data_IF_082872560029
#
_entry.id   IF_082872560029
#
_cell.length_a   1.000
_cell.length_b   1.000
_cell.length_c   1.000
_cell.angle_alpha   90.00
_cell.angle_beta   90.00
_cell.angle_gamma   90.00
#
_symmetry.space_group_name_H-M   'P 1'
#
loop_
_entity.id
_entity.type
_entity.pdbx_description
1 polymer ?
#
# COMPACT_ATOMS: atom_id res chain seq x y z
N UNK A 1 -33.10 -6.89 5.13
CA UNK A 1 -31.69 -6.44 4.39
C UNK A 1 -31.43 -8.13 4.05
N UNK A 2 -30.98 -8.63 2.93
CA UNK A 2 -30.68 -9.55 2.45
C UNK A 2 -28.89 -9.59 3.16
N UNK A 3 -28.62 -10.21 3.79
CA UNK A 3 -27.23 -9.70 4.15
C UNK A 3 -25.76 -10.04 3.27
N UNK A 4 -24.97 -8.63 2.55
CA UNK A 4 -24.25 -8.31 1.89
C UNK A 4 -23.12 -9.48 2.36
N UNK A 5 -23.05 -9.45 1.06
CA UNK A 5 -21.79 -10.99 1.04
C UNK A 5 -19.87 -10.32 -0.49
N UNK A 6 -19.00 -10.31 0.40
CA UNK A 6 -18.23 -9.73 -0.26
C UNK A 6 -16.78 -11.03 -0.67
N UNK A 7 -17.37 -10.86 -2.07
CA UNK A 7 -17.15 -12.12 -3.12
C UNK A 7 -15.64 -13.09 -3.12
N UNK A 8 -14.83 -12.28 -2.52
CA UNK A 8 -13.53 -12.97 -2.10
C UNK A 8 -13.18 -13.37 -0.68
N UNK A 9 -13.14 -14.77 -0.55
CA UNK A 9 -13.42 -15.19 1.13
C UNK A 9 -11.47 -14.84 1.50
N UNK A 10 -12.04 -14.05 2.33
CA UNK A 10 -10.80 -13.54 3.12
C UNK A 10 -10.46 -14.48 4.24
N UNK A 11 -11.27 -15.46 4.71
CA UNK A 11 -11.35 -16.32 5.56
C UNK A 11 -10.22 -17.58 4.64
N UNK A 12 -9.57 -17.47 3.49
CA UNK A 12 -9.08 -18.63 3.20
C UNK A 12 -7.31 -18.47 3.15
N UNK A 13 -7.59 -16.74 4.29
CA UNK A 13 -5.61 -16.66 3.94
C UNK A 13 -5.21 -17.71 4.74
N UNK A 14 -4.15 -18.24 4.47
CA UNK A 14 -3.45 -19.13 5.02
C UNK A 14 -2.67 -18.41 6.45
N UNK A 15 -2.56 -19.43 7.13
CA UNK A 15 -2.02 -18.95 8.49
C UNK A 15 -0.65 -19.05 8.13
N UNK A 16 0.35 -18.21 7.94
CA UNK A 16 1.76 -17.97 8.00
C UNK A 16 2.57 -17.43 9.19
N UNK A 17 3.76 -18.09 9.38
CA UNK A 17 4.77 -17.85 10.72
C UNK A 17 5.67 -17.75 9.73
N UNK A 18 7.00 -16.48 9.54
CA UNK A 18 7.47 -16.61 9.58
C UNK A 18 8.67 -16.13 10.75
N UNK A 19 10.39 -16.30 10.38
CA UNK A 19 10.98 -15.76 11.12
C UNK A 19 12.16 -14.94 10.92
N UNK A 20 11.88 -13.44 11.14
CA UNK A 20 13.20 -13.12 10.40
C UNK A 20 14.78 -13.25 10.69
N UNK A 21 15.26 -14.04 11.32
CA UNK A 21 16.14 -14.89 11.75
C UNK A 21 16.64 -15.75 10.43
N UNK A 22 15.50 -16.17 10.18
CA UNK A 22 16.19 -17.01 8.68
C UNK A 22 16.17 -16.38 8.05
N UNK A 23 17.61 -16.96 6.87
CA UNK A 23 17.83 -16.74 5.62
C UNK A 23 17.16 -17.19 4.26
N UNK A 24 16.32 -18.05 4.06
CA UNK A 24 15.48 -18.08 3.42
C UNK A 24 13.97 -19.14 3.87
N UNK A 25 13.08 -18.80 2.81
CA UNK A 25 11.70 -19.14 2.72
C UNK A 25 11.89 -21.03 2.38
N UNK A 26 10.82 -21.82 3.73
CA UNK A 26 10.39 -23.53 2.99
C UNK A 26 9.68 -23.31 2.05
N UNK A 27 9.73 -24.18 1.11
CA UNK A 27 8.55 -24.23 -0.34
C UNK A 27 7.03 -24.38 0.33
N UNK A 28 6.68 -24.67 1.69
CA UNK A 28 5.49 -24.76 1.92
C UNK A 28 5.25 -23.19 2.31
N UNK A 29 5.92 -22.41 3.11
CA UNK A 29 5.79 -20.88 3.54
C UNK A 29 5.74 -20.21 1.90
N UNK A 30 6.88 -20.27 1.07
CA UNK A 30 6.72 -19.95 -0.53
C UNK A 30 5.20 -20.31 -1.02
N UNK A 31 4.95 -20.90 -0.53
CA UNK A 31 3.22 -21.68 -1.63
C UNK A 31 2.46 -20.89 -0.96
N UNK A 32 2.61 -20.89 0.67
CA UNK A 32 1.14 -19.77 1.38
C UNK A 32 1.44 -18.69 1.00
N UNK A 33 2.45 -18.06 0.98
CA UNK A 33 2.80 -16.29 1.15
C UNK A 33 2.54 -15.81 -0.28
N UNK A 34 2.69 -16.71 -1.61
CA UNK A 34 1.92 -16.81 -2.75
C UNK A 34 0.23 -16.62 -2.86
N UNK A 35 -0.07 -17.43 -2.46
CA UNK A 35 -1.17 -17.76 -1.52
C UNK A 35 -2.25 -16.52 -1.38
N UNK A 36 -1.67 -16.02 -0.37
CA UNK A 36 -1.71 -14.69 0.25
C UNK A 36 -1.95 -13.72 0.07
N UNK A 37 -0.85 -13.29 -0.98
CA UNK A 37 -0.90 -12.12 -1.60
C UNK A 37 -1.21 -12.18 -3.08
N UNK A 38 -1.87 -13.14 -3.34
CA UNK A 38 -2.83 -13.37 -4.30
C UNK A 38 -4.36 -13.05 -3.82
N UNK A 39 -4.42 -13.55 -2.61
CA UNK A 39 -6.17 -13.23 -2.23
C UNK A 39 -6.33 -11.57 -1.84
N UNK A 40 -4.84 -11.47 -1.48
CA UNK A 40 -4.87 -9.97 -0.64
C UNK A 40 -4.81 -8.96 -2.31
N UNK A 41 -4.30 -9.07 -3.15
CA UNK A 41 -4.37 -8.31 -4.48
C UNK A 41 -5.42 -8.32 -4.92
N UNK A 42 -6.41 -9.78 -5.16
CA UNK A 42 -7.87 -10.10 -5.43
C UNK A 42 -8.78 -9.00 -5.40
N UNK A 43 -8.87 -8.79 -3.60
CA UNK A 43 -9.37 -8.28 -2.69
C UNK A 43 -9.68 -6.62 -3.28
N UNK A 44 -8.49 -6.09 -2.97
CA UNK A 44 -7.85 -4.85 -3.14
C UNK A 44 -8.27 -4.56 -4.55
N UNK A 45 -7.93 -5.36 -5.74
CA UNK A 45 -8.57 -4.74 -6.82
C UNK A 45 -10.16 -4.79 -7.24
N UNK A 46 -10.51 -5.80 -6.93
CA UNK A 46 -11.78 -5.88 -6.96
C UNK A 46 -12.53 -4.57 -5.68
N UNK A 47 -12.16 -4.57 -4.54
CA UNK A 47 -13.13 -3.70 -3.78
C UNK A 47 -13.02 -2.11 -4.13
N UNK A 48 -11.36 -2.05 -4.44
CA UNK A 48 -11.53 -0.38 -5.24
C UNK A 48 -12.00 0.12 -6.91
N UNK A 49 -11.86 -0.82 -7.30
CA UNK A 49 -12.28 -0.62 -8.88
C UNK A 49 -14.03 -0.83 -8.61
N UNK A 50 -15.05 -1.55 -7.69
CA UNK A 50 -16.06 -1.18 -7.52
C UNK A 50 -16.25 -0.09 -7.11
N UNK A 51 -15.45 0.27 -6.63
CA UNK A 51 -16.05 2.03 -5.70
C UNK A 51 -15.77 3.05 -7.26
N UNK A 52 -14.60 2.56 -8.07
CA UNK A 52 -14.34 2.94 -9.11
C UNK A 52 -15.40 3.28 -10.12
N UNK A 53 -15.98 2.08 -10.42
CA UNK A 53 -17.97 1.51 -11.08
C UNK A 53 -18.58 2.30 -10.65
N UNK A 54 -18.87 2.44 -9.33
CA UNK A 54 -19.82 3.58 -8.56
C UNK A 54 -19.67 4.79 -8.96
N UNK A 55 -18.94 5.14 -9.25
CA UNK A 55 -18.71 7.02 -9.98
C UNK A 55 -17.83 7.34 -8.66
N UNK A 56 -16.96 6.67 -7.61
CA UNK A 56 -16.64 6.84 -6.45
C UNK A 56 -15.00 7.15 -7.05
N UNK A 57 -13.90 7.52 -6.40
CA UNK A 57 -12.23 7.41 -7.01
C UNK A 57 -11.53 6.52 -5.61
N UNK A 58 -10.64 6.36 -6.08
CA UNK A 58 -9.60 5.22 -5.34
C UNK A 58 -8.19 5.54 -5.94
N UNK A 59 -7.06 4.24 -5.35
CA UNK A 59 -5.75 4.40 -5.65
C UNK A 59 -5.56 2.70 -5.47
N UNK A 60 -5.22 1.78 -6.85
CA UNK A 60 -5.73 0.70 -6.22
C UNK A 60 -4.30 0.10 -6.64
N UNK A 61 -3.20 0.97 -7.59
CA UNK A 61 -1.65 0.09 -7.87
C UNK A 61 -0.90 0.63 -6.46
N UNK A 62 -0.44 1.57 -5.70
CA UNK A 62 0.24 1.35 -4.52
C UNK A 62 0.29 0.69 -3.28
N UNK A 63 -1.41 0.12 -3.06
CA UNK A 63 -1.85 -0.66 -2.52
C UNK A 63 -1.55 -2.28 -2.67
N UNK A 64 -2.00 -2.12 -3.80
CA UNK A 64 -1.70 -3.79 -4.72
C UNK A 64 0.26 -4.37 -4.62
N UNK A 65 0.33 -3.04 -5.11
CA UNK A 65 2.31 -3.34 -4.92
C UNK A 65 2.94 -3.48 -3.65
N UNK A 66 2.67 -3.27 -2.61
CA UNK A 66 2.97 -3.70 -0.97
C UNK A 66 2.41 -4.74 -0.33
N UNK A 67 1.58 -5.40 -0.98
CA UNK A 67 0.76 -6.58 -0.83
C UNK A 67 2.17 -7.86 0.02
N UNK A 68 3.01 -7.68 -1.08
CA UNK A 68 4.00 -9.20 -0.51
C UNK A 68 4.27 -8.46 0.26
N UNK A 69 5.52 -7.06 1.09
CA UNK A 69 6.16 -6.85 2.29
C UNK A 69 4.97 -7.12 3.16
N UNK A 70 3.65 -6.37 2.53
CA UNK A 70 2.44 -6.46 4.23
C UNK A 70 2.75 -7.84 4.89
N UNK A 71 2.37 -9.09 3.48
CA UNK A 71 2.12 -10.28 3.88
C UNK A 71 3.66 -10.72 5.27
N UNK A 72 4.53 -10.31 4.11
CA UNK A 72 5.73 -10.94 4.80
C UNK A 72 5.95 -10.41 6.71
N UNK A 73 5.46 -9.32 6.62
CA UNK A 73 5.44 -7.98 8.08
C UNK A 73 3.93 -9.12 9.33
N UNK A 74 3.55 -9.34 8.44
CA UNK A 74 2.10 -10.22 9.08
C UNK A 74 2.73 -11.25 9.48
N UNK A 75 3.55 -12.17 8.54
CA UNK A 75 4.06 -13.40 8.72
C UNK A 75 5.05 -13.40 10.11
N UNK A 76 6.07 -11.96 10.03
CA UNK A 76 6.75 -12.32 11.41
C UNK A 76 6.35 -11.51 12.60
N UNK A 77 5.00 -10.73 12.77
CA UNK A 77 4.33 -10.52 13.86
C UNK A 77 3.51 -11.56 14.25
N UNK A 78 2.78 -12.63 13.30
CA UNK A 78 2.33 -13.87 13.53
C UNK A 78 3.50 -14.82 14.38
N UNK A 79 4.58 -14.81 13.88
CA UNK A 79 5.76 -15.44 14.42
C UNK A 79 6.14 -14.89 16.23
N UNK A 80 5.49 -14.10 16.21
CA UNK A 80 6.17 -13.25 17.50
C UNK A 80 7.23 -12.48 17.43
N UNK A 81 7.58 -11.97 16.40
CA UNK A 81 8.81 -10.94 16.00
C UNK A 81 8.58 -9.75 16.83
N UNK A 82 9.47 -8.83 17.57
CA UNK A 82 9.51 -8.07 18.62
C UNK A 82 9.04 -6.74 17.48
N UNK A 83 7.34 -6.37 16.93
CA UNK A 83 7.46 -5.54 15.91
C UNK A 83 5.98 -4.65 16.65
N UNK A 84 5.89 -3.47 16.53
CA UNK A 84 4.50 -2.91 16.88
C UNK A 84 3.48 -3.13 15.83
N UNK A 85 2.82 -3.83 16.28
CA UNK A 85 1.46 -4.43 15.41
C UNK A 85 0.43 -3.83 14.70
N UNK A 86 1.55 -2.77 14.23
CA UNK A 86 0.57 -1.43 13.37
C UNK A 86 1.64 -1.12 11.79
N UNK A 87 1.23 -1.76 10.70
CA UNK A 87 2.08 -1.24 9.39
C UNK A 87 1.93 0.34 8.74
N UNK A 88 2.44 0.95 9.21
CA UNK A 88 2.25 2.62 9.19
C UNK A 88 2.28 2.83 7.51
N UNK A 89 1.76 3.62 6.66
CA UNK A 89 1.89 4.22 5.58
C UNK A 89 1.94 4.98 5.12
N UNK A 90 2.84 5.74 5.18
CA UNK A 90 2.76 7.23 4.69
C UNK A 90 1.90 7.93 3.07
N UNK A 91 1.78 6.99 2.48
CA UNK A 91 1.02 7.46 1.20
C UNK A 91 -0.47 6.81 2.16
N UNK A 92 -0.65 8.13 2.37
CA UNK A 92 -2.14 7.64 3.04
C UNK A 92 -3.21 7.24 1.89
N UNK A 93 -3.00 7.80 0.71
CA UNK A 93 -3.97 7.44 -0.42
C UNK A 93 -4.06 5.74 -1.07
N UNK A 94 -3.22 4.95 -0.22
CA UNK A 94 -3.02 3.15 -0.36
C UNK A 94 -4.06 2.83 0.45
N UNK A 95 -4.54 3.56 1.45
CA UNK A 95 -5.45 3.64 2.29
C UNK A 95 -6.09 2.29 2.21
N UNK A 96 -6.40 1.35 0.87
CA UNK A 96 -6.58 0.14 0.47
C UNK A 96 -6.22 -1.16 1.91
N UNK A 97 -4.88 -1.04 1.76
CA UNK A 97 -3.87 -1.79 2.54
C UNK A 97 -4.55 -1.82 4.14
N UNK A 98 -4.96 -0.65 4.43
CA UNK A 98 -5.02 -0.28 5.91
C UNK A 98 -6.52 -0.75 6.11
N UNK A 99 -7.76 -1.02 5.31
CA UNK A 99 -8.59 -1.55 5.53
C UNK A 99 -8.69 -2.94 4.91
N UNK A 100 -7.81 -3.69 4.12
CA UNK A 100 -7.96 -5.30 4.24
C UNK A 100 -6.99 -5.21 5.45
N UNK A 101 -6.36 -5.01 6.11
CA UNK A 101 -5.72 -5.04 7.30
C UNK A 101 -6.64 -5.85 8.29
N UNK A 102 -7.50 -4.29 8.49
CA UNK A 102 -8.82 -4.40 9.77
C UNK A 102 -9.92 -5.41 9.56
N UNK A 103 -10.34 -6.15 8.19
CA UNK A 103 -10.80 -6.69 7.80
C UNK A 103 -10.22 -8.02 8.03
N UNK A 104 -8.85 -8.48 8.29
CA UNK A 104 -7.93 -9.67 8.26
C UNK A 104 -7.61 -9.54 10.03
N UNK A 105 -7.82 -8.62 10.58
CA UNK A 105 -7.43 -8.80 11.77
C UNK A 105 -8.77 -9.04 12.81
N UNK A 106 -10.12 -8.77 12.28
CA UNK A 106 -11.17 -9.08 12.37
C UNK A 106 -11.61 -7.65 12.93
N UNK A 107 -10.76 -6.64 13.09
CA UNK A 107 -12.18 -5.17 13.64
C UNK A 107 -12.80 -4.77 12.69
N UNK A 108 -13.05 -5.25 11.52
CA UNK A 108 -14.74 -5.20 10.84
C UNK A 108 -14.80 -6.42 9.61
N UNK A 109 -16.06 -6.33 9.11
CA UNK A 109 -16.43 -7.67 8.38
C UNK A 109 -16.12 -7.38 7.23
N UNK A 110 -15.73 -7.89 6.23
CA UNK A 110 -15.19 -8.09 4.96
C UNK A 110 -15.97 -7.43 4.05
N UNK A 111 -17.78 -7.47 4.17
CA UNK A 111 -19.31 -6.67 3.45
C UNK A 111 -18.45 -5.25 3.60
N UNK A 112 -18.01 -4.57 4.10
CA UNK A 112 -17.62 -3.35 4.57
C UNK A 112 -17.12 -2.73 3.25
N UNK A 113 -16.03 -3.50 3.28
CA UNK A 113 -15.10 -2.99 1.39
C UNK A 113 -15.66 -2.72 0.58
N UNK A 114 -17.24 -3.26 0.06
CA UNK A 114 -18.37 -2.62 -0.42
C UNK A 114 -18.42 -1.29 -0.81
N UNK A 115 -18.40 -0.46 0.69
CA UNK A 115 -18.28 0.73 0.66
C UNK A 115 -17.02 1.81 0.69
N UNK A 116 -16.27 0.79 -0.27
CA UNK A 116 -14.80 1.80 0.10
C UNK A 116 -15.14 3.29 -0.49
N UNK A 117 -14.88 4.32 0.39
CA UNK A 117 -15.47 5.68 -0.02
C UNK A 117 -16.85 6.10 -0.51
N UNK A 118 -17.52 5.30 -0.48
CA UNK A 118 -18.52 5.93 0.00
C UNK A 118 -19.35 7.34 1.38
N UNK A 119 -19.62 8.50 0.61
CA UNK A 119 -20.14 8.90 1.85
C UNK A 119 -20.89 8.23 3.17
N UNK A 120 -20.44 9.20 3.93
CA UNK A 120 -20.70 8.25 5.63
C UNK A 120 -20.97 6.89 5.90
N UNK A 121 -19.93 5.96 4.37
CA UNK A 121 -19.47 4.94 5.21
C UNK A 121 -18.75 4.43 6.30
N UNK A 122 -17.94 5.49 6.44
CA UNK A 122 -16.94 5.08 7.76
C UNK A 122 -15.36 4.48 6.95
N UNK A 123 -15.46 4.94 5.53
CA UNK A 123 -14.10 4.21 4.91
C UNK A 123 -13.36 5.48 4.12
N UNK A 124 -13.04 6.41 4.40
CA UNK A 124 -12.69 7.77 3.90
C UNK A 124 -11.54 7.29 2.68
N UNK A 125 -11.02 8.61 1.91
CA UNK A 125 -9.92 8.57 1.10
C UNK A 125 -8.33 8.11 1.85
N UNK A 126 -8.33 8.40 2.81
CA UNK A 126 -7.09 8.20 3.29
C UNK A 126 -7.21 7.82 4.95
N UNK A 127 -5.86 6.92 5.69
CA UNK A 127 -6.77 6.51 7.09
C UNK A 127 -7.24 7.55 7.99
N UNK A 128 -7.77 7.17 8.55
CA UNK A 128 -8.47 8.38 9.60
C UNK A 128 -8.51 7.71 10.86
N UNK A 129 -7.51 7.35 12.25
CA UNK A 129 -7.73 7.31 13.70
C UNK A 129 -9.15 7.58 13.65
N UNK A 130 -9.84 6.56 14.72
CA UNK A 130 -10.89 7.14 15.37
C UNK A 130 -12.03 6.97 14.50
N UNK A 131 -12.49 6.84 13.02
CA UNK A 131 -13.12 6.72 12.37
C UNK A 131 -13.24 5.72 11.78
N UNK A 132 -12.10 4.98 11.12
CA UNK A 132 -11.88 3.38 10.45
C UNK A 132 -11.86 2.43 11.84
N UNK A 133 -12.82 0.96 11.82
CA UNK A 133 -12.54 0.09 13.61
C UNK A 133 -10.84 -0.39 12.50
N UNK A 134 -10.28 -0.67 13.00
CA UNK A 134 -8.60 -1.31 13.03
C UNK A 134 -8.05 -0.10 12.20
N UNK A 135 -8.59 0.86 11.95
CA UNK A 135 -7.48 1.67 11.81
C UNK A 135 -7.01 2.76 12.70
N UNK A 136 -5.20 2.89 12.84
CA UNK A 136 -4.23 2.79 14.10
C UNK A 136 -3.80 4.37 13.85
N UNK A 137 -3.84 5.11 12.66
CA UNK A 137 -3.37 5.95 12.17
C UNK A 137 -4.10 6.97 11.69
N UNK A 138 -3.79 8.71 11.59
CA UNK A 138 -4.05 9.13 10.32
C UNK A 138 -3.27 9.59 9.50
N UNK A 139 -3.70 9.49 8.37
CA UNK A 139 -2.53 10.31 7.00
C UNK A 139 -3.21 10.44 5.82
N UNK A 140 -2.62 10.95 4.89
CA UNK A 140 -2.61 11.90 3.54
C UNK A 140 -2.14 12.54 2.89
N UNK A 141 -1.20 13.26 4.09
CA UNK A 141 -0.31 14.27 3.61
C UNK A 141 1.12 13.18 3.19
N UNK A 142 1.74 12.92 2.04
CA UNK A 142 2.94 12.70 2.13
C UNK A 142 3.90 13.21 3.05
N UNK A 143 5.48 12.36 3.56
CA UNK A 143 6.23 13.07 4.32
C UNK A 143 5.89 13.23 5.87
N UNK A 144 5.01 13.34 6.35
CA UNK A 144 4.81 13.63 7.40
C UNK A 144 4.88 12.64 8.55
N UNK A 145 4.26 11.15 8.30
CA UNK A 145 4.18 9.86 8.86
C UNK A 145 5.58 9.63 9.22
N UNK A 146 6.63 9.45 8.93
CA UNK A 146 7.78 9.03 9.38
C UNK A 146 8.35 10.04 10.86
N UNK A 147 7.99 11.03 10.89
CA UNK A 147 8.34 11.83 12.22
C UNK A 147 7.44 11.45 13.26
N UNK A 148 5.98 10.86 12.99
CA UNK A 148 5.10 9.94 13.58
C UNK A 148 5.56 8.81 13.93
N UNK A 149 6.26 7.90 13.21
CA UNK A 149 6.81 6.89 13.30
C UNK A 149 7.81 6.86 13.77
N UNK A 150 8.48 7.63 14.18
CA UNK A 150 10.01 7.78 14.87
C UNK A 150 9.84 8.14 16.54
N UNK A 151 8.72 9.21 16.80
CA UNK A 151 7.67 9.16 18.22
C UNK A 151 7.50 7.89 18.71
N UNK A 152 6.85 7.05 17.76
CA UNK A 152 6.26 5.85 18.16
C UNK A 152 7.67 5.11 18.76
N UNK A 153 8.82 5.04 17.75
CA UNK A 153 9.81 3.97 18.01
C UNK A 153 10.71 4.41 19.51
N UNK A 154 10.86 5.71 19.69
CA UNK A 154 10.85 6.77 20.98
C UNK A 154 10.00 5.69 21.85
N UNK A 155 9.38 5.67 21.69
CA UNK A 155 8.34 5.37 22.97
C UNK A 155 8.40 3.59 23.19
N UNK A 156 8.55 2.57 21.79
CA UNK A 156 8.62 1.36 22.07
C UNK A 156 10.01 0.99 21.34
N UNK A 157 11.59 1.19 22.44
CA UNK A 157 12.88 0.98 21.74
C UNK A 157 13.22 -0.51 22.41
N UNK A 158 12.24 -1.19 22.38
CA UNK A 158 12.67 -2.96 22.27
C UNK A 158 11.67 -3.46 21.05
N UNK A 159 11.02 -2.48 20.37
CA UNK A 159 9.85 -3.22 18.86
C UNK A 159 10.73 -2.53 18.26
N UNK A 160 10.34 -3.37 16.46
CA UNK A 160 10.72 -2.53 15.67
C UNK A 160 9.59 -2.08 14.78
N UNK A 161 9.42 -0.46 14.88
CA UNK A 161 8.51 0.09 13.63
C UNK A 161 8.45 0.14 12.50
N UNK A 162 7.55 -0.59 11.63
CA UNK A 162 7.57 -0.48 10.60
C UNK A 162 6.64 0.63 9.66
N UNK A 163 7.57 1.18 8.82
CA UNK A 163 6.81 2.14 7.96
C UNK A 163 7.16 2.15 6.48
N UNK A 164 5.74 1.48 5.66
CA UNK A 164 5.82 1.45 3.83
C UNK A 164 6.02 3.28 3.78
N UNK A 165 6.90 3.49 2.67
CA UNK A 165 7.07 4.62 2.06
C UNK A 165 6.96 4.38 0.77
N UNK A 166 7.04 5.45 -0.12
CA UNK A 166 7.07 5.48 -1.34
C UNK A 166 8.29 6.16 -2.09
N UNK A 167 8.75 5.83 -3.25
CA UNK A 167 9.74 6.82 -4.29
C UNK A 167 9.12 8.46 -4.20
N UNK A 168 7.84 8.65 -4.47
CA UNK A 168 6.94 9.97 -4.45
C UNK A 168 7.25 10.46 -3.31
N UNK A 169 7.01 10.05 -1.97
CA UNK A 169 7.03 10.86 -0.70
C UNK A 169 8.49 10.59 -0.34
N UNK A 170 9.21 10.05 -0.67
CA UNK A 170 10.62 10.90 -0.26
C UNK A 170 11.00 11.50 -1.27
N UNK A 171 10.22 12.29 -1.45
CA UNK A 171 10.68 14.07 -2.76
C UNK A 171 9.96 14.86 -1.58
N UNK A 172 9.55 14.42 -0.35
CA UNK A 172 9.12 15.01 0.85
C UNK A 172 10.71 15.85 1.81
N UNK A 173 10.47 17.35 2.08
CA UNK A 173 11.48 17.50 2.92
C UNK A 173 11.47 17.07 4.47
N UNK A 174 10.24 16.64 5.17
CA UNK A 174 9.77 16.43 5.92
C UNK A 174 10.62 14.70 6.54
N UNK A 175 10.54 13.72 5.68
CA UNK A 175 11.16 12.46 5.26
C UNK A 175 12.94 12.88 5.49
N UNK A 176 13.41 13.80 4.83
CA UNK A 176 14.51 13.84 5.41
C UNK A 176 15.06 14.36 6.81
N UNK A 177 14.02 15.20 7.18
CA UNK A 177 14.14 15.43 8.90
C UNK A 177 14.01 14.09 9.47
N UNK A 178 13.00 13.37 8.89
CA UNK A 178 13.02 12.75 10.11
C UNK A 178 14.10 11.07 9.91
N UNK A 179 14.41 10.98 8.78
CA UNK A 179 15.56 10.08 8.58
C UNK A 179 16.68 10.63 9.14
N UNK A 180 17.17 11.84 9.61
CA UNK A 180 18.48 12.23 10.21
C UNK A 180 18.27 12.25 11.47
N UNK A 181 16.71 12.52 12.50
CA UNK A 181 16.36 12.33 13.57
C UNK A 181 16.45 10.49 13.80
N UNK A 182 16.00 9.91 13.26
CA UNK A 182 16.02 8.27 13.12
C UNK A 182 17.32 7.32 13.55
N UNK A 183 18.88 7.96 12.83
CA UNK A 183 19.97 7.38 12.98
C UNK A 183 20.74 8.42 13.38
N UNK A 184 20.30 9.84 14.28
CA UNK A 184 21.07 10.25 15.30
C UNK A 184 20.72 9.55 16.59
N UNK A 185 19.41 9.05 16.30
CA UNK A 185 19.18 8.77 18.01
C UNK A 185 18.91 6.93 17.97
N UNK A 186 19.29 6.45 16.65
CA UNK A 186 19.38 4.53 16.27
C UNK A 186 18.53 4.11 16.69
N UNK A 187 17.05 4.77 16.28
CA UNK A 187 15.58 4.40 16.04
C UNK A 187 15.55 3.10 14.95
N UNK A 188 14.68 2.14 16.30
CA UNK A 188 14.45 0.66 15.84
C UNK A 188 13.26 1.06 14.65
N UNK A 189 13.46 1.35 13.49
CA UNK A 189 12.52 2.03 12.22
C UNK A 189 12.63 1.32 11.17
N UNK A 190 12.17 0.40 10.65
CA UNK A 190 11.78 -0.16 9.01
C UNK A 190 11.61 0.80 8.11
N UNK A 191 11.86 1.19 7.20
CA UNK A 191 11.58 1.74 6.20
C UNK A 191 11.29 0.88 4.79
N UNK A 192 10.08 0.76 4.40
CA UNK A 192 9.81 -0.28 3.53
C UNK A 192 9.90 0.32 1.84
N UNK A 193 10.80 1.19 1.18
CA UNK A 193 10.31 2.00 0.60
C UNK A 193 9.43 1.86 -1.39
N UNK A 194 8.64 1.28 -1.90
CA UNK A 194 8.26 1.12 -2.93
C UNK A 194 8.44 2.15 -3.73
N UNK A 195 9.99 1.15 -4.78
CA UNK A 195 10.03 2.47 -5.62
C UNK A 195 9.99 2.06 -7.16
N UNK A 196 8.27 1.74 -7.34
CA UNK A 196 7.56 1.42 -8.54
C UNK A 196 7.96 2.83 -9.72
N UNK A 197 8.45 3.75 -9.79
CA UNK A 197 8.93 4.74 -10.32
C UNK A 197 7.58 5.45 -11.46
N UNK A 198 6.46 5.71 -10.25
CA UNK A 198 5.14 6.14 -10.18
C UNK A 198 4.48 7.28 -9.54
N UNK A 199 4.59 8.21 -9.93
CA UNK A 199 3.45 9.40 -9.18
C UNK A 199 2.52 9.86 -9.90
N UNK A 200 1.83 11.08 -9.43
CA UNK A 200 0.81 11.15 -10.15
C UNK A 200 1.21 11.99 -11.48
N UNK A 201 2.02 12.76 -11.11
CA UNK A 201 3.15 13.37 -11.91
C UNK A 201 3.90 12.63 -13.56
N UNK A 202 4.20 11.53 -13.27
CA UNK A 202 4.35 10.25 -14.25
C UNK A 202 5.50 9.76 -13.73
N UNK A 203 6.69 9.49 -14.29
CA UNK A 203 7.31 8.66 -13.79
C UNK A 203 8.70 9.60 -13.24
N UNK A 204 9.39 9.35 -12.05
CA UNK A 204 10.00 10.04 -11.13
C UNK A 204 11.55 10.21 -11.85
N UNK A 205 11.76 9.02 -12.49
CA UNK A 205 13.18 9.01 -13.07
C UNK A 205 13.29 10.07 -14.36
N UNK A 206 11.64 10.58 -15.18
CA UNK A 206 12.23 11.19 -16.07
C UNK A 206 11.59 12.92 -15.90
N UNK A 207 11.45 13.14 -14.89
CA UNK A 207 11.14 14.52 -14.39
C UNK A 207 12.26 15.03 -13.06
N UNK A 208 12.71 13.67 -12.34
CA UNK A 208 13.48 14.38 -11.57
C UNK A 208 15.13 14.06 -11.95
N UNK A 209 15.92 13.99 -12.93
CA UNK A 209 17.09 13.68 -13.46
C UNK A 209 18.35 13.49 -12.82
N UNK A 210 18.55 13.04 -12.30
CA UNK A 210 19.90 12.96 -11.25
C UNK A 210 19.59 12.76 -9.82
N UNK A 211 18.22 12.78 -9.59
CA UNK A 211 18.01 12.24 -8.63
C UNK A 211 18.11 10.43 -8.06
N UNK A 212 18.39 9.76 -7.06
CA UNK A 212 18.72 8.56 -6.59
C UNK A 212 17.77 8.25 -5.43
N UNK A 213 17.22 7.76 -5.32
CA UNK A 213 15.90 7.42 -3.77
C UNK A 213 17.32 6.35 -3.05
N UNK A 214 18.09 5.48 -3.43
CA UNK A 214 18.84 4.91 -2.51
C UNK A 214 20.21 5.35 -2.07
N UNK A 215 20.75 6.29 -3.05
CA UNK A 215 21.92 7.08 -2.59
C UNK A 215 21.45 8.43 -1.93
N UNK A 216 19.85 8.69 -1.80
CA UNK A 216 20.03 9.60 -0.69
C UNK A 216 19.21 9.68 0.60
N UNK A 217 18.96 8.33 0.87
CA UNK A 217 18.62 7.58 1.97
C UNK A 217 19.82 6.90 2.66
N UNK A 218 20.91 6.64 2.01
CA UNK A 218 22.03 5.84 2.44
C UNK A 218 23.03 7.29 2.78
N UNK A 219 22.77 8.68 1.87
CA UNK A 219 23.20 9.82 2.37
C UNK A 219 22.39 10.42 3.65
N UNK A 220 21.37 10.07 4.16
CA UNK A 220 21.20 10.59 5.41
C UNK A 220 21.28 9.21 6.91
N UNK A 221 22.14 8.65 6.29
CA UNK A 221 23.03 7.69 7.24
C UNK A 221 22.61 6.66 7.36
N UNK A 222 21.44 6.29 6.77
CA UNK A 222 20.26 4.79 7.08
C UNK A 222 21.19 3.54 6.51
N UNK A 223 21.05 2.36 7.39
CA UNK A 223 21.55 1.19 6.62
C UNK A 223 20.60 0.70 5.42
N UNK A 224 20.97 0.41 4.53
CA UNK A 224 20.34 0.39 3.23
C UNK A 224 20.35 -0.81 2.34
N UNK A 225 19.50 -1.29 2.07
CA UNK A 225 19.28 -2.77 0.96
C UNK A 225 18.22 -2.41 -0.16
N UNK A 226 18.50 -2.70 -1.40
CA UNK A 226 17.79 -2.65 -2.54
C UNK A 226 17.54 -4.09 -2.90
N UNK A 227 16.17 -4.13 -2.67
CA UNK A 227 15.98 -5.79 -3.27
C UNK A 227 14.44 -5.83 -4.31
N UNK A 228 14.33 -6.72 -4.94
CA UNK A 228 13.21 -6.72 -6.15
C UNK A 228 12.18 -7.41 -5.58
N UNK A 229 10.89 -6.49 -5.91
CA UNK A 229 9.48 -6.43 -5.00
C UNK A 229 8.77 -7.94 -5.68
N UNK A 230 8.84 -8.48 -6.25
CA UNK A 230 8.24 -9.73 -6.99
C UNK A 230 8.86 -10.87 -7.11
N UNK A 231 10.33 -10.75 -6.44
CA UNK A 231 10.97 -11.98 -5.81
C UNK A 231 11.00 -12.10 -4.84
N UNK A 232 9.88 -13.19 -4.30
CA UNK A 232 9.91 -13.61 -2.90
C UNK A 232 11.16 -13.93 -2.16
N UNK A 233 11.65 -14.55 -2.20
CA UNK A 233 12.77 -14.97 -1.78
C UNK A 233 14.10 -14.17 -1.87
N UNK A 234 14.48 -12.90 -2.66
CA UNK A 234 14.86 -12.19 -2.57
C UNK A 234 14.56 -10.62 -1.65
N UNK A 235 13.59 -10.53 -1.66
CA UNK A 235 12.39 -9.73 -0.79
C UNK A 235 12.56 -10.62 0.46
N UNK A 236 12.50 -11.41 0.69
CA UNK A 236 11.79 -11.91 2.12
C UNK A 236 13.43 -12.15 3.00
N UNK A 237 14.26 -12.55 2.33
CA UNK A 237 15.85 -12.07 2.50
C UNK A 237 16.17 -10.68 2.79
N UNK A 238 15.87 -9.89 2.34
CA UNK A 238 16.32 -8.45 2.45
C UNK A 238 15.64 -7.67 3.81
N UNK A 239 14.65 -8.45 3.64
CA UNK A 239 13.39 -7.77 4.89
C UNK A 239 13.60 -8.18 6.22
N UNK A 240 14.28 -9.94 6.49
CA UNK A 240 14.62 -10.13 7.32
C UNK A 240 16.36 -10.04 8.16
N UNK A 241 16.96 -9.60 6.69
CA UNK A 241 18.21 -9.04 7.16
C UNK A 241 17.47 -7.58 7.94
N UNK A 242 17.13 -7.14 7.15
CA UNK A 242 16.89 -5.68 8.18
C UNK A 242 16.13 -5.65 9.42
N UNK A 243 15.44 -6.44 9.89
CA UNK A 243 14.98 -6.80 10.93
C UNK A 243 15.59 -7.58 12.02
N UNK A 244 16.67 -7.80 11.26
CA UNK A 244 17.83 -8.75 12.49
C UNK A 244 18.65 -7.27 13.10
N UNK A 245 18.39 -5.96 12.33
CA UNK A 245 19.50 -5.46 13.37
C UNK A 245 18.28 -4.35 14.00
N UNK A 246 18.79 -3.46 15.00
CA UNK A 246 17.90 -2.77 16.12
C UNK A 246 17.88 -1.31 15.63
N UNK A 247 18.76 -0.42 14.60
CA UNK A 247 19.48 -0.12 13.59
C UNK A 247 18.55 0.58 13.13
N UNK A 248 18.10 1.94 12.73
CA UNK A 248 16.84 2.69 11.27
C UNK A 248 17.63 2.08 9.92
N UNK A 249 16.51 1.44 9.24
CA UNK A 249 16.91 0.60 8.15
C UNK A 249 15.76 1.05 7.08
N UNK A 250 16.62 1.31 6.08
CA UNK A 250 15.50 1.31 4.31
C UNK A 250 16.01 0.55 3.60
N UNK A 251 14.80 -0.50 2.99
CA UNK A 251 14.77 -1.07 2.23
C UNK A 251 13.78 -0.22 1.31
N UNK A 252 14.96 -0.54 -0.32
CA UNK A 252 14.45 0.08 -0.95
C UNK A 252 13.68 -1.07 -2.29
N UNK A 253 12.47 -0.89 -2.51
CA UNK A 253 11.82 -2.28 -2.94
C UNK A 253 11.75 -1.80 -4.70
N UNK A 254 12.12 -2.53 -5.48
CA UNK A 254 12.20 -2.14 -7.02
C UNK A 254 11.29 -3.30 -7.54
N UNK A 255 10.35 -2.18 -8.45
CA UNK A 255 8.54 -3.19 -9.14
C UNK A 255 8.40 -2.02 -10.03
N UNK A 256 7.60 -2.47 -11.39
CA UNK A 256 6.99 -1.81 -11.96
C UNK A 256 5.37 -1.63 -10.94
N UNK A 257 5.09 -0.09 -10.86
CA UNK A 257 3.44 -0.30 -10.67
C UNK A 257 2.47 -1.04 -11.18
N UNK A 258 1.73 -1.57 -10.35
CA UNK A 258 0.98 -2.80 -10.43
C UNK A 258 1.09 -4.20 -11.45
N UNK A 259 2.05 -4.67 -10.83
CA UNK A 259 2.78 -5.75 -11.30
C UNK A 259 2.13 -6.88 -11.89
N UNK A 260 1.88 -7.32 -13.03
CA UNK A 260 1.25 -8.57 -13.83
C UNK A 260 -0.22 -7.80 -13.76
N UNK A 261 -0.36 -6.82 -13.94
CA UNK A 261 -2.05 -6.03 -14.17
C UNK A 261 -1.82 -5.81 -15.83
N UNK A 262 -2.28 -6.25 -17.23
CA UNK A 262 -2.22 -6.27 -18.44
C UNK A 262 -3.04 -4.69 -18.51
N UNK A 263 -1.80 -3.85 -19.30
CA UNK A 263 -2.51 -2.52 -19.32
C UNK A 263 -2.45 -1.71 -18.66
N UNK A 264 -2.14 -1.94 -17.17
CA UNK A 264 -1.61 -1.08 -16.23
C UNK A 264 -0.05 -0.95 -15.45
N UNK A 265 0.42 -2.04 -15.71
CA UNK A 265 1.64 -2.27 -15.60
C UNK A 265 2.02 -1.11 -16.00
N UNK A 266 3.05 -0.83 -14.57
CA UNK A 266 4.11 0.34 -14.88
C UNK A 266 3.36 1.50 -15.94
N UNK A 267 2.07 1.43 -15.73
CA UNK A 267 1.52 2.56 -16.18
C UNK A 267 1.03 3.57 -15.03
N UNK A 268 1.38 4.79 -15.21
CA UNK A 268 0.38 6.17 -13.92
C UNK A 268 -0.46 6.13 -14.01
N UNK A 269 -1.42 6.00 -14.53
CA UNK A 269 -3.15 5.15 -14.90
C UNK A 269 -3.24 4.30 -13.59
N UNK A 270 -2.23 3.92 -13.23
CA UNK A 270 -2.47 2.55 -12.17
C UNK A 270 -2.35 2.91 -10.82
N UNK A 271 -1.99 4.42 -10.99
CA UNK A 271 -1.62 5.36 -9.61
C UNK A 271 -3.19 5.68 -8.63
N UNK A 272 -4.31 5.84 -9.78
CA UNK A 272 -5.71 5.86 -9.40
C UNK A 272 -6.17 4.50 -9.44
N UNK A 273 -7.48 4.27 -9.19
CA UNK A 273 -8.38 3.60 -9.51
C UNK A 273 -8.41 2.25 -10.67
N UNK A 274 -8.54 1.23 -10.40
CA UNK A 274 -8.59 0.52 -12.03
C UNK A 274 -9.40 0.59 -12.68
N UNK A 275 -9.82 1.29 -13.57
CA UNK A 275 -10.71 1.35 -14.48
C UNK A 275 -11.89 -0.47 -14.35
N UNK A 276 -13.35 -0.70 -14.08
CA UNK A 276 -13.79 -1.71 -14.04
C UNK A 276 -12.68 -2.63 -15.42
N UNK A 277 -12.89 -2.43 -16.18
CA UNK A 277 -12.59 -3.28 -17.76
C UNK A 277 -10.99 -4.08 -17.61
N UNK A 278 -9.84 -2.56 -17.03
CA UNK A 278 -9.02 -3.41 -16.44
C UNK A 278 -9.20 -4.70 -15.16
N UNK A 279 -9.79 -4.30 -14.29
CA UNK A 279 -9.74 -4.98 -13.06
C UNK A 279 -10.36 -6.07 -13.34
N UNK A 280 -11.63 -6.08 -14.07
CA UNK A 280 -12.21 -7.61 -14.73
C UNK A 280 -11.23 -8.40 -15.49
N UNK A 281 -10.52 -8.37 -16.48
CA UNK A 281 -9.70 -8.80 -16.81
C UNK A 281 -8.58 -9.37 -16.16
N UNK A 282 -8.19 -8.58 -15.18
CA UNK A 282 -7.11 -8.71 -14.28
C UNK A 282 -7.92 -10.13 -13.77
N UNK A 283 -9.00 -9.97 -13.13
CA UNK A 283 -9.60 -11.17 -12.36
C UNK A 283 -9.91 -12.56 -13.27
N UNK A 284 -10.11 -12.38 -14.17
CA UNK A 284 -10.93 -13.12 -15.08
C UNK A 284 -9.04 -14.44 -15.38
N UNK A 285 -7.82 -13.73 -15.27
CA UNK A 285 -6.84 -14.48 -15.13
C UNK A 285 -6.81 -15.07 -13.86
N UNK A 286 -7.34 -14.95 -12.61
CA UNK A 286 -7.30 -15.56 -11.42
C UNK A 286 -7.81 -16.64 -11.28
N UNK A 287 -9.20 -16.55 -11.87
CA UNK A 287 -9.90 -17.61 -11.81
C UNK A 287 -10.45 -17.90 -10.65
N UNK A 288 -11.99 -18.31 -10.31
CA UNK A 288 -12.99 -18.46 -9.61
C UNK A 288 -13.52 -16.88 -8.59
N UNK A 289 -13.18 -16.33 -9.41
CA UNK A 289 -13.65 -14.29 -9.62
C UNK A 289 -15.10 -14.27 -10.24
N UNK A 290 -15.88 -15.54 -10.44
CA UNK A 290 -17.05 -14.79 -11.25
C UNK A 290 -18.28 -13.77 -10.45
N UNK A 291 -18.08 -13.99 -9.00
CA UNK A 291 -18.70 -13.40 -7.89
C UNK A 291 -18.63 -11.53 -8.00
N UNK A 292 -16.77 -11.54 -8.13
CA UNK A 292 -16.71 -10.75 -7.93
C UNK A 292 -16.64 -9.42 -9.47
N UNK A 293 -16.34 -10.31 -10.32
CA UNK A 293 -16.38 -10.20 -12.10
C UNK A 293 -18.24 -9.20 -12.18
N UNK A 294 -19.45 -10.27 -11.99
CA UNK A 294 -20.70 -9.87 -11.92
C UNK A 294 -20.68 -8.98 -11.23
N UNK A 295 -20.18 -8.46 -9.73
CA UNK A 295 -20.46 -6.91 -9.46
C UNK A 295 -19.89 -6.03 -9.59
N UNK A 296 -18.66 -6.02 -10.57
CA UNK A 296 -18.31 -4.89 -10.67
C UNK A 296 -18.79 -4.75 -12.46
N UNK A 297 -19.43 -4.97 -13.29
CA UNK A 297 -20.21 -5.27 -13.97
C UNK A 297 -21.86 -4.69 -14.26
N UNK A 298 -22.22 -5.17 -13.13
CA UNK A 298 -23.50 -4.22 -12.18
C UNK A 298 -23.64 -3.19 -12.04
N UNK A 299 -22.30 -3.17 -11.45
CA UNK A 299 -22.25 -1.58 -10.74
C UNK A 299 -22.46 -0.40 -11.39
N UNK A 300 -22.94 0.53 -11.24
CA UNK A 300 -23.19 2.28 -11.50
C UNK A 300 -23.35 2.70 -11.02
N UNK A 301 -22.63 4.23 -11.68
CA UNK A 301 -22.64 5.50 -10.36
C UNK A 301 -23.82 5.57 -10.06
N UNK A 302 -23.92 6.50 -9.07
CA UNK A 302 -24.89 6.62 -8.54
C UNK A 302 -25.12 7.99 -8.88
N UNK A 303 -26.21 8.62 -8.82
CA UNK A 303 -26.56 9.78 -9.70
C UNK A 303 -26.93 10.55 -8.54
N UNK A 304 -25.34 11.77 -8.58
CA UNK A 304 -25.75 12.14 -7.00
C UNK A 304 -26.62 13.63 -7.59
N UNK A 305 -28.06 14.01 -6.64
CA UNK A 305 -29.13 14.57 -6.87
C UNK A 305 -28.37 16.77 -6.62
N UNK A 306 -27.25 16.69 -6.33
CA UNK A 306 -26.77 17.71 -6.31
C UNK A 306 -26.00 18.42 -7.28
N UNK A 307 -26.89 19.72 -7.38
CA UNK A 307 -26.14 20.24 -8.55
C UNK A 307 -24.50 21.30 -8.04
N UNK A 308 -23.47 20.95 -8.16
CA UNK A 308 -22.57 21.43 -7.55
C UNK A 308 -22.32 22.89 -8.26
N UNK A 309 -22.18 24.07 -7.87
CA UNK A 309 -21.65 25.70 -8.45
C UNK A 309 -20.15 25.47 -7.94
N UNK A 310 -19.52 24.87 -8.61
CA UNK A 310 -17.95 24.83 -8.60
C UNK A 310 -17.20 25.92 -10.06
N UNK A 311 -15.87 25.89 -10.30
CA UNK A 311 -15.12 26.26 -10.97
C UNK A 311 -15.74 25.40 -12.18
N UNK A 312 -16.31 25.87 -13.32
CA UNK A 312 -16.81 25.31 -14.85
C UNK A 312 -15.51 25.97 -15.61
N UNK A 313 -15.29 24.64 -16.43
CA UNK A 313 -14.47 24.72 -17.72
C UNK A 313 -12.93 25.42 -17.83
N UNK A 314 -11.87 24.65 -16.36
CA UNK A 314 -10.86 25.07 -16.90
C UNK A 314 -9.81 23.91 -17.03
N UNK A 315 -10.45 22.78 -16.32
CA UNK A 315 -9.69 21.62 -16.10
C UNK A 315 -9.72 20.99 -15.12
N UNK A 316 -8.90 19.86 -14.39
CA UNK A 316 -8.78 19.95 -12.89
C UNK A 316 -6.91 19.75 -12.48
N UNK A 317 -6.80 20.81 -12.01
CA UNK A 317 -5.63 21.59 -11.66
C UNK A 317 -4.33 20.08 -11.72
N UNK A 318 -4.76 18.92 -10.86
CA UNK A 318 -4.05 17.49 -11.10
C UNK A 318 -3.58 17.13 -12.26
N UNK A 319 -4.69 17.59 -13.27
CA UNK A 319 -4.51 16.67 -14.32
C UNK A 319 -3.65 17.55 -15.61
N UNK A 320 -3.32 18.95 -15.31
CA UNK A 320 -2.59 19.96 -15.76
C UNK A 320 -1.50 19.70 -15.44
N UNK A 321 -0.75 19.41 -14.09
CA UNK A 321 -0.04 19.77 -13.88
C UNK A 321 1.07 18.83 -13.77
N UNK A 322 0.39 17.52 -14.63
CA UNK A 322 1.46 16.20 -14.75
C UNK A 322 1.63 16.97 -16.54
N UNK A 323 0.72 17.33 -16.99
CA UNK A 323 1.08 17.95 -18.68
C UNK A 323 2.23 18.90 -18.64
N UNK A 324 2.40 20.09 -17.39
CA UNK A 324 3.36 20.73 -17.50
C UNK A 324 4.60 20.43 -17.10
N UNK A 325 4.66 19.16 -16.19
CA UNK A 325 5.79 18.98 -16.19
C UNK A 325 6.56 18.18 -16.92
N UNK A 326 5.55 17.78 -17.54
CA UNK A 326 6.31 16.28 -18.61
C UNK A 326 6.59 16.79 -19.81
N UNK A 327 5.96 17.58 -20.06
CA UNK A 327 6.04 18.43 -21.96
C UNK A 327 6.58 19.38 -21.84
#
# INVERSE_FOLDING_TARGET
MAKEHFPIDLKQLRPLKLDPRLGALTDAQKADLRYNIQLCRNAIVFFTALAGAKGLSGHTGGAYDTVPEVMIIRGFIANGAPIVPVVYDEAGHRVATQYLLAVLEGAMPAERLLHYREFDSGLPGHPEKQLTPGVHFSSGRLGHLWAFCNGVAMANPDKAVVLLGSDGSQMEGDDAEAARLAVAHQLNIKVLVDDNNVTIAGHPQDYMPGYDLSRTLAGYGLTLATTLGEDLDALYTDLARAFSDTRPQAVVIKRLMAPGIPGAEGSPSAHEVLKAETAIRYLETQGGQEEAIALLKAAQPEKCPLSYRGSAGVGKNRDDFGKILNG
#
